data_IF_092711851296
#
_entry.id   IF_092711851296
#
_cell.length_a   1.000
_cell.length_b   1.000
_cell.length_c   1.000
_cell.angle_alpha   90.00
_cell.angle_beta   90.00
_cell.angle_gamma   90.00
#
_symmetry.space_group_name_H-M   'P 1'
#
loop_
_entity.id
_entity.type
_entity.pdbx_description
1 polymer ?
#
# COMPACT_ATOMS: atom_id res chain seq x y z
N UNK A 1 11.58 -4.12 -11.66
CA UNK A 1 10.21 -3.61 -12.51
C UNK A 1 9.62 -2.71 -11.63
N UNK A 2 8.96 -1.63 -12.24
CA UNK A 2 8.23 -0.37 -11.54
C UNK A 2 7.24 -0.67 -11.74
N UNK A 3 6.30 -0.60 -10.93
CA UNK A 3 5.02 -0.79 -10.46
C UNK A 3 4.15 0.60 -9.48
N UNK A 4 3.39 1.57 -10.82
CA UNK A 4 2.88 2.73 -9.65
C UNK A 4 0.92 2.33 -9.18
N UNK A 5 1.05 2.52 -8.11
CA UNK A 5 -0.34 2.26 -7.38
C UNK A 5 -1.44 2.81 -7.73
N UNK A 6 -1.22 4.07 -8.33
CA UNK A 6 -2.52 4.89 -8.95
C UNK A 6 -2.67 3.75 -10.39
N UNK A 7 -1.63 3.34 -11.31
CA UNK A 7 -1.70 2.86 -12.47
C UNK A 7 -2.32 1.21 -12.17
N UNK A 8 -2.05 0.41 -11.31
CA UNK A 8 -2.41 -0.39 -10.75
C UNK A 8 -3.68 -0.53 -10.12
N UNK A 9 -4.38 0.61 -9.20
CA UNK A 9 -5.82 0.80 -9.03
C UNK A 9 -6.32 1.28 -10.41
N UNK A 10 -6.04 1.71 -11.26
CA UNK A 10 -7.11 2.68 -12.49
C UNK A 10 -7.16 0.99 -13.11
N UNK A 11 -5.82 0.27 -13.37
CA UNK A 11 -6.48 -0.99 -14.17
C UNK A 11 -7.26 -1.84 -13.91
N UNK A 12 -7.32 -1.87 -11.85
CA UNK A 12 -8.39 -3.02 -11.19
C UNK A 12 -9.53 -2.32 -11.18
N UNK A 13 -9.80 -1.59 -11.20
CA UNK A 13 -11.04 -0.71 -11.35
C UNK A 13 -11.26 -0.89 -12.55
N UNK A 14 -10.75 -0.57 -13.68
CA UNK A 14 -11.22 -1.14 -15.27
C UNK A 14 -11.68 -2.82 -15.07
N UNK A 15 -11.46 -3.81 -13.95
CA UNK A 15 -11.99 -4.77 -14.65
C UNK A 15 -12.74 -4.93 -13.49
N UNK A 16 -12.69 -4.29 -12.35
CA UNK A 16 -13.68 -5.24 -11.32
C UNK A 16 -14.57 -3.71 -10.96
N UNK A 17 -15.07 -3.31 -11.79
CA UNK A 17 -16.18 -1.96 -11.79
C UNK A 17 -17.39 -2.50 -11.19
N UNK A 18 -17.87 -3.77 -11.26
CA UNK A 18 -19.57 -4.07 -10.57
C UNK A 18 -18.97 -4.83 -9.31
N UNK A 19 -17.96 -4.88 -8.75
CA UNK A 19 -17.60 -5.17 -6.99
C UNK A 19 -18.26 -3.87 -5.88
N UNK A 20 -18.41 -4.86 -4.78
CA UNK A 20 -18.24 -4.27 -3.51
C UNK A 20 -17.53 -3.39 -3.63
N UNK A 21 -16.26 -3.76 -3.37
CA UNK A 21 -15.11 -3.10 -3.42
C UNK A 21 -14.61 -1.78 -4.66
N UNK A 22 -15.15 -1.90 -5.53
CA UNK A 22 -14.61 -0.83 -6.67
C UNK A 22 -15.69 0.45 -5.89
N UNK A 23 -16.99 -0.42 -5.18
CA UNK A 23 -17.65 0.77 -5.00
C UNK A 23 -17.39 1.39 -3.71
N UNK A 24 -16.80 0.65 -3.13
CA UNK A 24 -16.00 1.20 -1.35
C UNK A 24 -14.92 2.45 -2.18
N UNK A 25 -13.77 1.86 -2.96
CA UNK A 25 -12.93 2.36 -3.35
C UNK A 25 -13.42 3.85 -3.87
N UNK A 26 -14.44 4.09 -5.04
CA UNK A 26 -14.68 4.99 -5.44
C UNK A 26 -15.41 6.02 -4.85
N UNK A 27 -16.13 5.60 -4.05
CA UNK A 27 -16.59 6.81 -2.47
C UNK A 27 -15.66 6.93 -1.96
N UNK A 28 -14.35 6.69 -1.22
CA UNK A 28 -13.44 7.09 -0.70
C UNK A 28 -12.63 7.56 -1.60
N UNK A 29 -12.50 7.84 -2.97
CA UNK A 29 -11.98 8.31 -4.01
C UNK A 29 -12.60 9.72 -4.24
N UNK A 30 -13.84 10.16 -4.44
CA UNK A 30 -14.77 11.16 -4.50
C UNK A 30 -15.19 12.06 -3.35
N UNK A 31 -14.20 11.27 -2.05
CA UNK A 31 -15.04 12.02 -0.86
C UNK A 31 -13.39 12.19 -0.29
N UNK A 32 -12.16 12.26 -0.59
CA UNK A 32 -11.01 12.79 -0.95
C UNK A 32 -10.35 11.66 0.12
N UNK A 33 -10.68 10.68 0.30
CA UNK A 33 -10.59 9.77 1.24
C UNK A 33 -9.04 9.15 1.29
N UNK A 34 -8.36 8.21 2.33
CA UNK A 34 -7.28 7.45 2.25
C UNK A 34 -7.76 5.93 2.21
N UNK A 35 -7.12 5.54 0.97
CA UNK A 35 -7.08 3.95 0.43
C UNK A 35 -6.31 3.01 1.32
N UNK A 36 -6.71 2.43 2.52
CA UNK A 36 -5.96 1.48 3.28
C UNK A 36 -5.37 0.41 2.51
N UNK A 37 -4.44 -0.23 3.61
CA UNK A 37 -4.50 -2.19 3.14
C UNK A 37 -5.36 -2.77 2.90
N UNK A 38 -6.63 -2.83 3.29
CA UNK A 38 -7.86 -2.96 2.42
C UNK A 38 -8.36 -3.00 1.41
N UNK A 39 -8.02 -1.82 0.78
CA UNK A 39 -8.65 -1.31 -0.76
C UNK A 39 -7.00 -1.41 -1.88
N UNK A 40 -6.17 -1.34 -1.67
CA UNK A 40 -4.94 -1.51 -1.88
C UNK A 40 -4.24 -2.88 -2.34
N UNK A 41 -4.34 -3.95 -1.28
CA UNK A 41 -3.77 -4.78 -1.58
C UNK A 41 -4.35 -5.94 -2.58
N UNK A 42 -5.16 -6.18 -2.45
CA UNK A 42 -5.86 -6.62 -3.72
C UNK A 42 -5.19 -6.95 -4.93
N UNK A 43 -4.76 -5.86 -5.16
CA UNK A 43 -3.89 -5.24 -6.30
C UNK A 43 -2.23 -5.25 -6.81
N UNK A 44 -1.96 -4.70 -5.99
CA UNK A 44 -0.60 -4.50 -5.26
C UNK A 44 0.19 -6.37 -5.04
N UNK A 45 -0.84 -6.86 -4.39
CA UNK A 45 -0.06 -8.18 -3.63
C UNK A 45 0.34 -9.41 -5.24
N UNK A 46 -0.64 -9.11 -6.47
CA UNK A 46 -0.60 -10.27 -7.19
C UNK A 46 0.55 -9.20 -7.69
N UNK A 47 0.76 -8.02 -8.00
CA UNK A 47 1.63 -7.71 -8.55
C UNK A 47 3.15 -7.86 -8.47
N UNK A 48 3.16 -8.18 -6.93
CA UNK A 48 4.49 -8.37 -6.61
C UNK A 48 4.81 -9.97 -6.77
N UNK A 49 3.75 -10.76 -6.72
CA UNK A 49 3.76 -12.24 -6.79
C UNK A 49 4.19 -12.67 -8.63
N UNK A 50 3.45 -11.27 -9.08
CA UNK A 50 3.58 -11.87 -10.74
C UNK A 50 5.63 -11.24 -10.53
N UNK A 51 5.62 -10.49 -10.02
CA UNK A 51 7.01 -9.65 -10.68
C UNK A 51 7.94 -10.78 -10.26
N UNK A 52 7.85 -11.74 -9.40
CA UNK A 52 8.93 -12.63 -8.76
C UNK A 52 9.00 -13.94 -9.77
N UNK A 53 7.58 -13.98 -10.49
CA UNK A 53 7.56 -15.12 -11.38
C UNK A 53 8.31 -15.05 -12.48
N UNK A 54 8.62 -13.72 -12.83
CA UNK A 54 9.55 -13.16 -14.23
C UNK A 54 10.64 -12.80 -13.75
N UNK A 55 11.46 -13.51 -12.95
CA UNK A 55 12.89 -13.67 -12.47
C UNK A 55 13.29 -12.27 -12.20
N UNK A 56 12.61 -11.04 -12.22
CA UNK A 56 13.08 -9.79 -11.88
C UNK A 56 13.91 -9.79 -10.15
N UNK A 57 14.91 -9.30 -10.03
CA UNK A 57 15.47 -9.26 -8.61
C UNK A 57 14.77 -8.95 -7.93
N UNK A 58 13.52 -8.11 -7.92
CA UNK A 58 12.75 -7.12 -7.17
C UNK A 58 11.83 -6.23 -7.82
N UNK A 59 10.77 -5.46 -7.47
CA UNK A 59 9.35 -4.63 -7.81
C UNK A 59 9.81 -3.38 -7.58
N UNK A 60 10.03 -2.27 -7.58
CA UNK A 60 9.63 -0.71 -6.82
C UNK A 60 8.01 -0.81 -7.49
N UNK A 61 7.74 -0.13 -5.86
CA UNK A 61 6.05 0.05 -5.67
C UNK A 61 6.46 1.80 -5.15
N UNK A 62 5.66 2.36 -6.54
CA UNK A 62 5.89 3.71 -6.11
C UNK A 62 4.18 4.18 -5.65
N UNK A 63 4.12 4.95 -4.77
CA UNK A 63 2.77 5.22 -3.75
C UNK A 63 2.75 4.12 -2.46
N UNK A 64 2.90 3.60 -2.18
CA UNK A 64 2.93 2.11 -0.64
C UNK A 64 4.29 1.63 -0.17
N UNK A 65 4.00 1.34 0.59
CA UNK A 65 3.07 2.24 1.62
C UNK A 65 3.55 3.56 1.92
N UNK A 66 2.49 4.16 2.08
CA UNK A 66 2.03 5.62 2.33
C UNK A 66 1.47 6.05 4.33
N UNK A 67 1.17 4.79 4.63
CA UNK A 67 1.18 4.76 5.98
C UNK A 67 1.59 3.59 7.00
N UNK A 68 1.53 3.50 8.41
CA UNK A 68 2.21 2.47 8.99
C UNK A 68 1.27 1.49 8.98
N UNK A 69 -0.16 1.48 8.83
CA UNK A 69 -1.47 0.84 8.69
C UNK A 69 -0.74 -0.33 7.43
N UNK A 70 -0.63 0.27 6.26
CA UNK A 70 -0.01 -0.54 5.07
C UNK A 70 1.18 -1.03 5.46
N UNK A 71 2.18 -0.50 5.88
CA UNK A 71 3.68 -0.95 6.18
C UNK A 71 3.12 -2.78 7.06
N UNK A 72 2.54 -2.35 7.66
CA UNK A 72 2.53 -3.58 8.16
C UNK A 72 1.40 -4.67 7.95
N UNK A 73 0.31 -4.47 7.71
CA UNK A 73 -0.08 -5.41 6.55
C UNK A 73 0.51 -5.95 5.52
N UNK A 74 1.73 -5.08 4.63
CA UNK A 74 2.71 -5.71 3.84
C UNK A 74 3.84 -6.22 4.59
N UNK A 75 4.03 -6.59 5.68
CA UNK A 75 4.98 -7.58 6.48
C UNK A 75 4.21 -8.73 6.60
N UNK A 76 3.12 -8.84 7.10
CA UNK A 76 2.40 -9.79 7.19
C UNK A 76 1.78 -10.90 5.91
N UNK A 77 2.31 -10.28 4.99
CA UNK A 77 1.98 -11.50 3.39
C UNK A 77 3.59 -12.78 3.33
N UNK A 78 2.58 -13.89 2.83
CA UNK A 78 3.19 -14.62 2.82
C UNK A 78 4.50 -14.29 1.58
N UNK A 79 5.25 -14.36 1.71
CA UNK A 79 6.78 -14.59 0.52
C UNK A 79 7.23 -15.80 0.33
N UNK A 80 7.73 -16.25 -0.99
CA UNK A 80 7.97 -16.99 -1.93
C UNK A 80 9.24 -16.66 -1.72
N UNK A 81 10.03 -17.90 -0.62
CA UNK A 81 11.40 -17.86 -0.19
C UNK A 81 12.33 -16.57 0.02
N UNK A 82 12.01 -15.61 1.16
CA UNK A 82 13.47 -14.17 1.26
C UNK A 82 12.84 -13.56 0.84
N UNK A 83 12.34 -13.17 -0.52
CA UNK A 83 12.44 -12.04 -1.28
C UNK A 83 11.78 -10.93 -0.37
N UNK A 84 10.92 -10.54 0.74
CA UNK A 84 10.74 -9.54 1.53
C UNK A 84 11.30 -8.90 2.42
N UNK A 85 12.57 -9.39 2.87
CA UNK A 85 13.31 -8.91 3.72
C UNK A 85 14.10 -7.68 2.71
N UNK A 86 14.63 -8.21 1.88
CA UNK A 86 14.70 -7.14 0.71
C UNK A 86 13.75 -5.63 0.46
N UNK A 87 12.80 -5.95 0.13
CA UNK A 87 11.73 -5.06 -0.10
C UNK A 87 11.43 -3.95 1.35
N UNK A 88 11.13 -4.67 2.35
CA UNK A 88 10.95 -3.61 3.71
C UNK A 88 12.56 -3.16 3.82
N UNK A 89 13.56 -3.66 3.95
CA UNK A 89 15.03 -2.97 4.31
C UNK A 89 15.27 -2.30 3.18
N UNK A 90 14.78 -2.11 1.81
CA UNK A 90 15.45 -1.02 0.87
C UNK A 90 14.47 -0.05 1.11
N UNK A 91 12.86 -0.42 1.16
CA UNK A 91 11.94 0.61 1.23
C UNK A 91 12.17 1.61 2.72
N UNK A 92 12.46 0.98 4.06
CA UNK A 92 13.11 1.38 5.32
C UNK A 92 14.40 2.51 5.29
N UNK A 93 15.45 2.25 4.35
CA UNK A 93 15.97 2.90 3.82
C UNK A 93 16.02 4.00 2.54
N UNK A 94 14.74 4.02 2.13
CA UNK A 94 14.52 5.26 1.30
C UNK A 94 14.49 6.75 2.10
N UNK A 95 15.14 7.37 1.70
CA UNK A 95 14.72 8.89 2.54
C UNK A 95 13.55 9.18 2.06
N UNK A 96 12.54 9.10 1.19
CA UNK A 96 11.45 9.41 1.01
C UNK A 96 10.38 8.62 1.73
N UNK A 97 11.02 7.55 2.41
CA UNK A 97 10.16 6.95 3.24
C UNK A 97 10.44 7.67 4.81
N UNK A 98 11.45 7.63 5.53
CA UNK A 98 11.63 8.35 6.16
C UNK A 98 11.16 9.47 6.20
N UNK A 99 10.65 10.18 5.51
CA UNK A 99 10.06 11.82 5.53
C UNK A 99 8.87 11.30 5.70
N UNK A 100 7.97 10.12 4.84
CA UNK A 100 6.70 10.25 4.81
C UNK A 100 6.27 10.06 5.98
N UNK A 101 6.80 8.41 6.48
CA UNK A 101 7.02 7.78 8.45
C UNK A 101 6.59 9.33 9.32
N UNK A 102 8.00 9.77 9.06
CA UNK A 102 8.12 10.87 10.37
C UNK A 102 7.17 11.99 9.92
N UNK A 103 6.27 12.51 9.02
CA UNK A 103 5.26 13.45 8.83
C UNK A 103 3.77 12.80 8.81
N UNK A 104 4.16 11.41 8.57
CA UNK A 104 2.89 11.09 9.30
C UNK A 104 2.14 10.87 10.40
N UNK A 105 3.52 10.42 11.19
CA UNK A 105 3.56 10.35 12.61
C UNK A 105 3.32 11.76 13.46
N UNK A 106 2.98 12.93 12.98
CA UNK A 106 2.71 13.69 12.94
C UNK A 106 0.75 14.32 12.71
N UNK A 107 1.18 13.72 11.46
CA UNK A 107 -0.34 13.64 11.07
C UNK A 107 -1.56 13.08 11.51
N UNK A 108 -1.16 11.96 11.43
CA UNK A 108 -1.87 10.88 12.18
C UNK A 108 -2.56 10.64 13.73
N UNK A 109 -1.30 11.49 14.56
CA UNK A 109 -1.89 11.98 15.48
C UNK A 109 -3.07 12.71 16.38
N UNK A 110 -3.11 13.47 14.79
CA UNK A 110 -4.29 14.69 14.90
C UNK A 110 -5.80 14.01 14.76
N UNK A 111 -5.64 12.30 13.93
CA UNK A 111 -6.84 12.20 13.24
C UNK A 111 -7.63 11.16 14.06
N UNK A 112 -5.99 10.33 14.99
CA UNK A 112 -7.26 9.42 16.45
C UNK A 112 -7.78 9.90 17.27
N UNK A 113 -9.31 9.90 17.97
CA UNK A 113 -10.17 10.48 18.89
C UNK A 113 -9.09 9.45 19.50
N UNK A 114 -8.58 9.97 21.01
CA UNK A 114 -8.67 9.56 22.05
C UNK A 114 -8.98 8.61 22.84
N UNK A 115 -9.25 7.50 22.88
CA UNK A 115 -10.22 6.76 23.87
C UNK A 115 -9.79 7.10 25.29
N UNK A 116 -10.34 8.08 25.47
CA UNK A 116 -10.30 8.48 27.38
C UNK A 116 -10.73 10.32 27.43
N UNK A 117 -11.65 10.82 27.10
CA UNK A 117 -12.19 11.97 27.30
C UNK A 117 -13.07 11.76 28.36
N UNK A 118 -12.89 11.44 29.36
CA UNK A 118 -14.02 11.84 30.66
C UNK A 118 -13.80 13.09 31.30
#
# INVERSE_FOLDING_TARGET
MHYSVGDGLRAWMRKNRSTVLATEIQSKLDNQGFLTSKELNPFIYPAIRDASNTGAAGILIDGYPRCIEQLESARSWPSPAGTQQRQCAELENQPRFRTVVGDYQRECKDEIPTPGAR
#
